data_IF_242597063098
#
_entry.id   IF_242597063098
#
_cell.length_a   1.000
_cell.length_b   1.000
_cell.length_c   1.000
_cell.angle_alpha   90.00
_cell.angle_beta   90.00
_cell.angle_gamma   90.00
#
_symmetry.space_group_name_H-M   'P 1'
#
loop_
_entity.id
_entity.type
_entity.pdbx_description
1 polymer ?
#
# COMPACT_ATOMS: atom_id res chain seq x y z
N UNK A 1 0.16 -1.82 -21.91
CA UNK A 1 -0.33 -1.39 -20.77
C UNK A 1 0.02 -0.10 -20.97
N UNK A 2 -1.57 0.27 -20.01
CA UNK A 2 -1.59 1.93 -20.09
C UNK A 2 -0.62 3.09 -18.86
N UNK A 3 0.11 4.00 -19.52
CA UNK A 3 0.52 5.14 -18.56
C UNK A 3 -0.01 5.83 -17.53
N UNK A 4 0.15 6.02 -16.59
CA UNK A 4 -0.70 6.80 -14.80
C UNK A 4 -0.85 7.95 -15.65
N UNK A 5 0.40 8.49 -15.66
CA UNK A 5 1.06 9.72 -16.02
C UNK A 5 0.05 10.63 -17.15
N UNK A 6 -0.41 9.66 -18.34
CA UNK A 6 -1.19 10.14 -19.56
C UNK A 6 -2.72 9.88 -19.16
N UNK A 7 -3.12 9.39 -18.26
CA UNK A 7 -4.57 9.69 -17.95
C UNK A 7 -5.06 10.76 -17.26
N UNK A 8 -5.77 11.43 -18.24
CA UNK A 8 -6.45 13.01 -17.74
C UNK A 8 -8.22 12.56 -17.71
N UNK A 9 -8.62 11.57 -17.69
CA UNK A 9 -10.19 11.09 -17.30
C UNK A 9 -10.19 11.61 -16.37
N UNK A 10 -11.57 13.08 -15.78
CA UNK A 10 -11.62 13.21 -14.65
C UNK A 10 -12.33 12.81 -13.66
N UNK A 11 -12.52 11.40 -14.00
CA UNK A 11 -12.74 10.15 -13.17
C UNK A 11 -12.05 9.22 -12.36
N UNK A 12 -10.79 9.08 -12.82
CA UNK A 12 -10.07 8.31 -12.78
C UNK A 12 -8.79 8.83 -11.88
N UNK A 13 -8.56 8.74 -10.76
CA UNK A 13 -7.71 9.65 -9.59
C UNK A 13 -6.72 8.87 -9.43
N UNK A 14 -6.72 6.99 -9.92
CA UNK A 14 -5.93 6.43 -9.46
C UNK A 14 -6.32 4.78 -10.46
N UNK A 15 -4.73 4.00 -11.09
CA UNK A 15 -4.51 3.39 -11.70
C UNK A 15 -4.29 1.92 -11.55
N UNK A 16 -5.22 1.21 -11.25
CA UNK A 16 -4.78 -0.42 -10.54
C UNK A 16 -4.28 -1.50 -11.73
N UNK A 17 -3.37 -1.99 -11.05
CA UNK A 17 -2.92 -3.27 -11.54
C UNK A 17 -3.95 -4.06 -12.57
N UNK A 18 -4.68 -4.27 -11.66
CA UNK A 18 -5.52 -5.11 -11.97
C UNK A 18 -6.56 -4.35 -13.06
N UNK A 19 -7.00 -3.66 -13.08
CA UNK A 19 -7.61 -2.70 -14.20
C UNK A 19 -6.89 -2.83 -15.36
N UNK A 20 -5.68 -3.16 -15.42
CA UNK A 20 -4.70 -2.92 -16.97
C UNK A 20 -4.12 -4.12 -17.12
N UNK A 21 -4.26 -5.51 -16.06
CA UNK A 21 -3.86 -6.70 -16.60
C UNK A 21 -4.79 -7.63 -16.23
N UNK A 22 -5.16 -8.53 -17.17
CA UNK A 22 -5.97 -9.91 -16.51
C UNK A 22 -5.56 -11.08 -15.74
N UNK A 23 -4.15 -10.54 -15.19
CA UNK A 23 -3.21 -11.79 -14.45
C UNK A 23 -4.24 -11.90 -12.94
N UNK A 24 -4.66 -13.68 -12.86
CA UNK A 24 -5.24 -13.66 -11.98
C UNK A 24 -4.58 -13.60 -10.41
N UNK A 25 -3.45 -13.71 -10.38
CA UNK A 25 -2.23 -13.49 -9.35
C UNK A 25 -2.40 -12.05 -8.57
N UNK A 26 -3.23 -10.76 -9.43
CA UNK A 26 -3.01 -9.66 -8.79
C UNK A 26 -4.19 -9.62 -8.12
N UNK A 27 -3.97 -9.23 -6.71
CA UNK A 27 -5.05 -9.52 -6.11
C UNK A 27 -5.54 -11.04 -5.78
N UNK A 28 -4.39 -12.28 -5.98
CA UNK A 28 -5.01 -13.56 -6.12
C UNK A 28 -4.77 -14.36 -4.88
N UNK A 29 -5.57 -15.32 -4.75
CA UNK A 29 -5.24 -16.06 -3.48
C UNK A 29 -3.93 -16.81 -3.21
N UNK A 30 -3.05 -17.36 -4.28
CA UNK A 30 -1.89 -17.92 -4.48
C UNK A 30 -0.50 -17.37 -3.51
N UNK A 31 -1.18 -15.53 -3.95
CA UNK A 31 -0.05 -15.29 -3.02
C UNK A 31 0.07 -15.30 -1.16
N UNK A 32 -0.88 -15.31 -0.73
CA UNK A 32 -1.23 -16.35 1.08
C UNK A 32 -0.40 -17.59 0.77
N UNK A 33 -0.42 -18.40 0.19
CA UNK A 33 0.51 -19.89 0.13
C UNK A 33 1.23 -19.65 -0.26
N UNK A 34 2.01 -19.00 -1.36
CA UNK A 34 3.46 -19.10 -1.74
C UNK A 34 4.25 -17.90 -0.67
N UNK A 35 3.40 -17.00 -0.46
CA UNK A 35 4.42 -16.05 0.78
C UNK A 35 4.48 -16.20 2.63
N UNK A 36 3.50 -17.22 2.50
CA UNK A 36 3.34 -17.99 3.66
C UNK A 36 2.67 -16.47 4.47
N UNK A 37 1.98 -15.63 3.88
CA UNK A 37 1.04 -15.10 4.65
C UNK A 37 -0.87 -15.18 5.15
N UNK A 38 -0.93 -15.18 6.29
CA UNK A 38 -2.24 -15.59 7.06
C UNK A 38 -3.30 -14.66 6.23
N UNK A 39 -4.45 -15.47 5.81
CA UNK A 39 -5.73 -14.66 5.17
C UNK A 39 -6.48 -14.16 6.28
N UNK A 40 -7.06 -13.40 6.26
CA UNK A 40 -8.17 -11.93 6.98
C UNK A 40 -9.00 -13.22 7.81
N UNK A 41 -9.68 -14.26 7.68
CA UNK A 41 -10.22 -14.73 8.16
C UNK A 41 -9.50 -15.74 8.87
N UNK A 42 -8.35 -16.40 9.10
CA UNK A 42 -7.11 -17.11 10.03
C UNK A 42 -6.74 -16.11 10.71
N UNK A 43 -6.57 -14.59 10.62
CA UNK A 43 -5.93 -13.63 11.83
C UNK A 43 -6.64 -13.87 12.61
N UNK A 44 -6.00 -13.71 13.97
CA UNK A 44 -6.73 -13.53 15.38
C UNK A 44 -6.18 -12.95 16.44
N UNK A 45 -6.16 -12.24 17.37
CA UNK A 45 -6.00 -11.66 18.18
C UNK A 45 -4.53 -11.81 19.04
N UNK A 46 -3.94 -13.20 18.89
CA UNK A 46 -2.69 -13.39 18.98
C UNK A 46 -1.50 -13.35 17.85
N UNK A 47 -2.21 -13.01 16.29
CA UNK A 47 -1.37 -12.50 15.58
C UNK A 47 -1.51 -10.69 15.62
N UNK A 48 -1.46 -9.66 16.40
CA UNK A 48 -1.46 -8.97 16.79
C UNK A 48 -0.10 -8.39 16.38
N UNK A 49 0.33 -7.44 15.96
CA UNK A 49 1.78 -6.94 15.55
C UNK A 49 2.33 -6.37 17.12
N UNK A 50 2.89 -5.95 17.34
CA UNK A 50 4.03 -5.51 18.49
C UNK A 50 3.41 -4.07 18.30
N UNK A 51 3.60 -3.68 19.00
CA UNK A 51 2.82 -1.85 19.11
C UNK A 51 3.69 -1.22 20.32
N UNK A 52 4.47 0.02 20.08
CA UNK A 52 4.67 0.70 21.07
C UNK A 52 3.80 1.20 22.06
N UNK A 53 3.05 2.03 21.05
CA UNK A 53 2.08 2.84 21.63
C UNK A 53 0.84 2.22 22.18
N UNK A 54 0.10 2.61 22.54
CA UNK A 54 -1.35 2.23 23.30
C UNK A 54 -2.53 2.83 21.94
N UNK A 55 -2.52 4.02 21.17
CA UNK A 55 -3.40 4.37 20.02
C UNK A 55 -2.70 3.46 19.17
N UNK A 56 -1.90 3.20 18.35
CA UNK A 56 -1.49 2.32 17.58
C UNK A 56 -2.45 0.58 17.57
N UNK A 57 -2.28 -0.03 19.19
CA UNK A 57 -2.38 -1.20 19.70
C UNK A 57 -3.94 -1.82 19.54
N UNK A 58 -4.73 0.02 19.73
CA UNK A 58 -5.97 0.37 19.89
C UNK A 58 -6.66 0.15 18.11
N UNK A 59 -6.22 0.56 17.24
CA UNK A 59 -6.16 0.96 15.55
C UNK A 59 -6.31 -0.50 15.18
N UNK A 60 -5.47 -1.45 15.55
CA UNK A 60 -4.31 -2.81 15.17
C UNK A 60 -5.87 -4.13 15.40
N UNK A 61 -6.16 -3.54 17.08
CA UNK A 61 -7.19 -4.43 16.79
C UNK A 61 -8.67 -4.13 16.76
N UNK A 62 -9.35 -2.72 16.24
CA UNK A 62 -10.37 -2.11 15.56
C UNK A 62 -9.74 -2.79 14.05
N UNK A 63 -8.70 -2.65 13.44
CA UNK A 63 -8.24 -3.52 12.20
C UNK A 63 -9.16 -5.12 12.28
N UNK A 64 -8.65 -5.80 12.82
CA UNK A 64 -8.90 -7.15 13.43
C UNK A 64 -10.10 -7.69 13.42
N UNK A 65 -11.05 -6.24 14.04
CA UNK A 65 -12.52 -6.96 14.54
C UNK A 65 -13.09 -6.43 13.00
N UNK A 66 -12.86 -5.63 12.47
CA UNK A 66 -13.72 -4.94 11.35
C UNK A 66 -13.19 -5.81 9.68
N UNK A 67 -12.27 -7.10 9.89
CA UNK A 67 -11.43 -7.53 9.00
C UNK A 67 -10.86 -6.89 7.79
N UNK A 68 -10.54 -5.34 8.56
CA UNK A 68 -9.68 -4.38 7.49
C UNK A 68 -7.67 -4.87 7.94
N UNK A 69 -7.52 -5.31 7.10
CA UNK A 69 -6.08 -5.89 7.44
C UNK A 69 -4.99 -5.84 6.03
N UNK A 70 -5.60 -5.22 5.02
CA UNK A 70 -5.23 -4.72 3.44
C UNK A 70 -4.03 -3.51 4.23
N UNK A 71 -3.43 -3.23 3.77
CA UNK A 71 -2.08 -2.20 3.99
C UNK A 71 -1.00 -1.82 2.39
N UNK A 72 -0.35 -0.93 2.55
CA UNK A 72 0.22 -0.49 1.35
C UNK A 72 1.44 0.37 1.73
N UNK A 73 2.40 0.35 1.26
CA UNK A 73 3.76 0.86 1.32
C UNK A 73 3.33 1.79 0.16
N UNK A 74 3.72 3.82 0.32
CA UNK A 74 4.12 4.62 -0.39
C UNK A 74 4.86 5.13 -1.40
N UNK A 75 5.63 5.27 -2.48
CA UNK A 75 6.43 5.29 -2.96
C UNK A 75 5.61 6.91 -3.39
N UNK A 76 6.61 7.51 -3.55
CA UNK A 76 6.48 8.95 -4.24
C UNK A 76 7.41 9.13 -5.03
N UNK A 77 6.91 10.16 -5.97
CA UNK A 77 8.30 10.76 -7.21
C UNK A 77 7.99 11.82 -8.10
N UNK A 78 8.78 11.90 -9.05
CA UNK A 78 8.45 12.71 -9.96
C UNK A 78 7.49 11.97 -11.31
N UNK A 79 7.05 12.57 -12.05
CA UNK A 79 5.71 12.20 -12.97
C UNK A 79 6.40 10.62 -13.82
N UNK A 80 7.85 11.10 -13.74
CA UNK A 80 9.03 10.28 -14.74
C UNK A 80 9.20 8.90 -14.30
N UNK A 81 9.21 9.20 -12.95
CA UNK A 81 9.49 8.00 -12.09
C UNK A 81 8.49 7.05 -12.02
N UNK A 82 7.38 7.61 -11.38
CA UNK A 82 5.76 6.68 -11.38
C UNK A 82 5.66 6.21 -12.56
N UNK A 83 6.09 6.71 -13.91
CA UNK A 83 6.26 6.06 -15.23
C UNK A 83 6.76 5.02 -15.47
N UNK A 84 8.18 5.40 -15.45
CA UNK A 84 9.27 4.33 -15.52
C UNK A 84 8.50 2.98 -14.70
N UNK A 85 8.64 2.85 -13.16
CA UNK A 85 8.19 2.32 -12.54
C UNK A 85 6.34 1.40 -12.39
N UNK A 86 5.43 1.96 -13.29
CA UNK A 86 4.81 1.49 -12.82
C UNK A 86 4.48 0.11 -14.34
N UNK A 87 5.14 -0.14 -14.98
CA UNK A 87 5.43 -1.42 -15.43
C UNK A 87 6.31 -2.55 -15.11
N UNK A 88 6.97 -2.29 -14.44
CA UNK A 88 7.69 -2.89 -13.41
C UNK A 88 6.83 -3.79 -12.20
N UNK A 89 6.16 -2.71 -11.89
CA UNK A 89 4.94 -3.00 -10.44
C UNK A 89 3.93 -3.61 -10.81
N UNK A 90 3.52 -3.72 -11.84
CA UNK A 90 2.17 -4.32 -12.93
C UNK A 90 2.92 -6.13 -13.29
N UNK A 91 4.54 -5.40 -13.75
CA UNK A 91 4.83 -7.04 -13.95
C UNK A 91 5.14 -8.16 -12.54
N UNK A 92 5.60 -7.20 -11.65
CA UNK A 92 5.97 -7.79 -10.23
C UNK A 92 3.98 -8.25 -9.89
N UNK A 93 3.68 -7.88 -9.75
CA UNK A 93 2.21 -8.01 -9.24
C UNK A 93 1.59 -9.18 -10.25
N UNK A 94 1.97 -9.48 -11.41
CA UNK A 94 1.28 -10.47 -12.48
C UNK A 94 2.17 -11.70 -12.03
N UNK A 95 3.56 -11.56 -11.77
CA UNK A 95 4.35 -12.79 -11.43
C UNK A 95 4.18 -13.10 -10.03
N UNK A 96 3.17 -12.35 -8.92
CA UNK A 96 3.02 -12.90 -7.48
C UNK A 96 3.71 -12.48 -6.43
N UNK A 97 4.83 -11.81 -7.16
CA UNK A 97 5.75 -10.70 -6.54
C UNK A 97 5.73 -10.02 -5.51
N UNK A 98 4.66 -8.95 -5.42
CA UNK A 98 3.45 -8.47 -4.97
C UNK A 98 2.13 -8.19 -5.15
N UNK A 99 1.70 -8.04 -3.81
CA UNK A 99 0.11 -8.59 -3.85
C UNK A 99 -0.81 -7.67 -5.00
N UNK A 100 -0.40 -6.23 -5.14
CA UNK A 100 -1.33 -5.59 -5.88
C UNK A 100 -0.59 -3.97 -6.16
N UNK A 101 -0.62 -3.21 -7.13
CA UNK A 101 -0.59 -1.97 -7.04
C UNK A 101 -1.32 -1.12 -7.83
N UNK A 102 -1.36 0.20 -7.23
CA UNK A 102 -1.85 1.75 -7.66
C UNK A 102 -0.92 2.31 -8.42
N UNK A 103 -0.98 3.19 -9.10
CA UNK A 103 -0.76 4.27 -9.41
C UNK A 103 -1.35 5.59 -9.58
N UNK A 104 -0.95 7.08 -8.64
CA UNK A 104 -1.75 8.09 -9.07
C UNK A 104 -1.60 8.45 -10.92
N UNK A 105 -2.82 9.01 -11.08
CA UNK A 105 -2.81 9.71 -12.33
C UNK A 105 -2.40 10.93 -12.61
N UNK A 106 -2.29 11.59 -14.16
CA UNK A 106 -2.04 13.03 -13.98
C UNK A 106 -3.14 13.99 -13.35
N UNK A 107 -4.42 13.33 -13.95
CA UNK A 107 -5.39 14.11 -13.02
C UNK A 107 -6.01 13.55 -11.32
N UNK A 108 -5.13 12.59 -10.87
CA UNK A 108 -5.01 12.01 -9.09
C UNK A 108 -4.08 13.76 -9.07
N UNK A 109 -2.88 13.39 -9.21
CA UNK A 109 -2.39 14.47 -8.71
C UNK A 109 -2.64 16.08 -8.82
N UNK A 110 -3.53 16.38 -9.92
CA UNK A 110 -3.79 17.56 -10.43
C UNK A 110 -4.87 17.90 -9.13
N UNK A 111 -5.79 16.43 -8.63
CA UNK A 111 -7.20 17.11 -8.07
C UNK A 111 -6.78 16.63 -6.83
N UNK A 112 -5.81 15.85 -6.18
CA UNK A 112 -5.28 15.56 -4.71
C UNK A 112 -4.20 16.79 -3.96
N UNK A 113 -4.86 17.98 -3.56
CA UNK A 113 -3.69 18.59 -3.39
C UNK A 113 -3.30 18.37 -1.90
N UNK A 114 -3.37 17.04 -1.39
CA UNK A 114 -2.59 16.70 0.11
C UNK A 114 -1.42 16.12 -0.52
N UNK A 115 -1.06 16.10 -1.84
CA UNK A 115 0.43 15.12 -2.38
C UNK A 115 0.56 16.05 -3.18
N UNK A 116 2.13 16.61 -2.84
CA UNK A 116 3.25 17.56 -3.58
C UNK A 116 3.80 16.59 -4.31
N UNK A 117 3.59 14.82 -4.50
CA UNK A 117 4.61 14.12 -5.86
C UNK A 117 3.28 13.39 -5.81
N UNK A 118 3.63 12.85 -7.22
CA UNK A 118 3.10 11.46 -7.83
C UNK A 118 3.04 10.50 -6.62
N UNK A 119 2.10 9.30 -5.95
CA UNK A 119 2.09 8.40 -5.54
C UNK A 119 2.31 7.26 -6.02
N UNK A 120 3.01 6.17 -6.14
CA UNK A 120 2.24 4.97 -6.32
C UNK A 120 2.46 3.94 -5.40
N UNK A 121 1.09 3.30 -4.78
CA UNK A 121 0.82 2.61 -3.81
C UNK A 121 1.35 0.63 -4.18
N UNK A 122 1.75 0.21 -3.45
CA UNK A 122 2.42 -1.22 -3.46
C UNK A 122 1.47 -1.83 -2.14
N UNK A 123 0.82 -3.05 -2.78
CA UNK A 123 -0.17 -3.58 -1.44
C UNK A 123 0.30 -4.80 -0.89
N UNK A 124 0.08 -4.92 0.75
CA UNK A 124 0.02 -6.28 0.62
C UNK A 124 -1.12 -6.75 1.68
N UNK A 125 -2.09 -8.44 1.40
CA UNK A 125 -3.09 -8.61 2.24
C UNK A 125 -3.74 -8.45 3.53
N UNK A 126 -2.12 -8.34 4.22
CA UNK A 126 -2.15 -8.40 5.47
C UNK A 126 -0.76 -7.56 6.42
N UNK A 127 -1.36 -6.27 6.84
CA UNK A 127 -0.27 -5.87 7.38
C UNK A 127 0.49 -5.98 9.06
N UNK A 128 -0.66 -7.22 9.73
CA UNK A 128 0.23 -7.89 10.92
C UNK A 128 0.99 -8.49 10.57
N UNK A 129 1.13 -9.52 8.89
CA UNK A 129 2.58 -9.87 8.32
C UNK A 129 3.58 -9.15 8.22
N UNK A 130 4.18 -8.61 9.29
CA UNK A 130 5.56 -8.21 9.45
C UNK A 130 6.36 -8.44 8.46
N UNK A 131 6.92 -9.79 8.34
CA UNK A 131 7.54 -10.55 7.31
C UNK A 131 7.54 -9.93 6.03
N UNK A 132 6.14 -10.05 5.22
CA UNK A 132 5.50 -9.82 4.24
C UNK A 132 5.94 -8.15 3.90
N UNK A 133 5.32 -7.39 4.75
CA UNK A 133 5.55 -6.08 4.91
C UNK A 133 6.73 -5.64 4.69
N UNK A 134 7.78 -6.02 5.29
CA UNK A 134 9.21 -5.57 5.30
C UNK A 134 10.26 -6.27 3.95
N UNK A 135 9.42 -7.79 3.57
CA UNK A 135 9.72 -7.72 2.24
C UNK A 135 9.72 -7.31 0.92
N UNK A 136 8.30 -6.85 0.78
CA UNK A 136 7.55 -5.92 -0.22
C UNK A 136 8.85 -4.44 -0.05
N UNK A 137 8.74 -3.89 1.17
CA UNK A 137 10.04 -2.71 1.35
C UNK A 137 11.05 -3.15 0.62
N UNK A 138 11.95 -4.30 0.73
CA UNK A 138 12.99 -4.71 0.91
C UNK A 138 13.31 -4.95 -0.88
N UNK A 139 12.24 -5.76 -1.57
CA UNK A 139 11.63 -5.93 -2.66
C UNK A 139 12.09 -4.34 -3.60
N UNK A 140 11.19 -3.13 -2.87
CA UNK A 140 11.22 -2.16 -3.75
C UNK A 140 12.80 -0.75 -3.56
N UNK A 141 13.12 -1.11 -2.50
CA UNK A 141 14.91 -1.08 -2.62
C UNK A 141 15.66 -1.89 -3.13
N UNK A 142 16.00 -3.12 -3.29
CA UNK A 142 16.57 -3.62 -4.20
C UNK A 142 16.75 -3.98 -5.28
N UNK A 143 15.45 -3.95 -6.05
CA UNK A 143 14.85 -4.00 -7.98
C UNK A 143 15.13 -2.79 -8.10
N UNK A 144 14.17 -1.29 -7.38
CA UNK A 144 13.85 -0.74 -7.82
C UNK A 144 15.04 0.61 -7.48
N UNK A 145 15.60 0.45 -6.56
CA UNK A 145 16.57 1.55 -5.56
C UNK A 145 15.29 2.86 -5.41
N UNK A 146 14.75 2.36 -4.43
CA UNK A 146 13.87 3.70 -3.95
C UNK A 146 14.64 3.67 -2.41
N UNK A 147 15.07 4.53 -2.48
CA UNK A 147 15.97 4.72 -1.19
C UNK A 147 15.78 6.27 -0.39
N UNK A 148 14.45 6.57 -0.58
CA UNK A 148 13.92 7.72 0.42
C UNK A 148 13.18 7.05 1.40
N UNK A 149 12.54 7.65 2.75
CA UNK A 149 12.35 7.02 3.91
C UNK A 149 10.31 6.38 3.48
N UNK A 150 9.70 5.25 3.49
CA UNK A 150 8.66 4.79 2.85
C UNK A 150 7.68 4.80 4.11
N UNK A 151 6.65 4.90 4.02
CA UNK A 151 5.80 4.83 4.84
C UNK A 151 4.35 3.90 4.59
N UNK A 152 4.19 3.40 5.57
CA UNK A 152 3.21 1.90 5.01
C UNK A 152 1.90 2.42 5.93
N UNK A 153 0.67 2.39 4.93
CA UNK A 153 -0.66 3.02 5.36
C UNK A 153 -1.62 1.79 5.38
N UNK A 154 -1.75 1.44 6.64
CA UNK A 154 -3.08 0.26 6.51
C UNK A 154 -4.36 1.02 5.66
N UNK A 155 -5.50 0.30 5.62
CA UNK A 155 -6.42 0.54 4.86
C UNK A 155 -7.27 1.04 6.20
N UNK A 156 -7.13 0.49 7.02
CA UNK A 156 -7.81 1.05 8.47
C UNK A 156 -7.82 2.55 8.63
N UNK A 157 -6.54 2.67 8.68
CA UNK A 157 -6.05 4.39 8.21
C UNK A 157 -6.81 5.12 7.95
N UNK A 158 -7.50 5.04 6.33
CA UNK A 158 -7.79 5.30 5.33
C UNK A 158 -8.93 5.43 5.80
N UNK A 159 -9.89 4.56 6.23
CA UNK A 159 -11.08 4.45 6.53
C UNK A 159 -11.52 5.44 7.41
N UNK A 160 -10.56 5.61 8.73
CA UNK A 160 -10.76 6.51 9.73
C UNK A 160 -10.63 7.97 9.93
N UNK A 161 -9.69 8.32 8.14
CA UNK A 161 -9.67 9.35 7.84
C UNK A 161 -8.28 9.93 8.01
N UNK A 162 -7.63 9.41 8.99
CA UNK A 162 -5.67 9.63 9.52
C UNK A 162 -5.07 9.74 8.30
N UNK A 163 -4.51 11.18 8.28
CA UNK A 163 -3.74 12.11 7.10
C UNK A 163 -3.00 12.93 8.13
N UNK A 164 -2.12 13.57 7.39
CA UNK A 164 -0.77 14.18 8.39
C UNK A 164 -1.17 15.04 9.52
N UNK A 165 -2.61 15.68 8.86
CA UNK A 165 -3.26 17.03 9.66
C UNK A 165 -4.05 16.70 10.92
N UNK A 166 -4.85 14.96 11.00
CA UNK A 166 -5.59 14.03 11.99
C UNK A 166 -4.61 13.39 12.60
N UNK A 167 -3.39 13.30 12.27
CA UNK A 167 -3.23 11.97 12.86
C UNK A 167 -2.89 11.83 14.56
N UNK A 168 -2.68 13.17 15.15
CA UNK A 168 -2.64 13.57 16.54
C UNK A 168 -3.83 13.70 16.88
N UNK A 169 -5.15 13.45 16.96
CA UNK A 169 -6.36 13.58 16.73
C UNK A 169 -6.52 12.07 17.59
N UNK A 170 -5.96 11.11 16.59
CA UNK A 170 -5.62 9.68 16.67
C UNK A 170 -4.51 8.85 17.87
N UNK A 171 -3.56 10.18 18.74
CA UNK A 171 -2.74 9.62 19.28
C UNK A 171 -1.43 9.02 18.35
N UNK A 172 -1.44 9.38 16.86
CA UNK A 172 -0.29 9.06 16.37
C UNK A 172 0.39 10.63 16.16
N UNK A 173 1.80 9.82 16.05
CA UNK A 173 2.67 10.87 15.60
C UNK A 173 3.11 11.10 14.16
N UNK A 174 2.26 10.32 13.58
CA UNK A 174 2.62 9.97 12.06
C UNK A 174 1.37 9.09 11.27
N UNK A 175 0.90 9.65 10.23
CA UNK A 175 -0.21 8.40 9.42
C UNK A 175 0.16 7.32 9.23
N UNK A 176 0.95 6.59 9.25
CA UNK A 176 1.44 5.34 9.43
C UNK A 176 2.04 4.46 10.22
N UNK A 177 1.54 3.32 9.81
CA UNK A 177 1.87 2.25 10.74
C UNK A 177 3.53 1.63 10.75
N UNK A 178 3.73 1.89 9.78
CA UNK A 178 5.57 1.21 9.97
C UNK A 178 6.25 2.39 8.96
N UNK A 179 7.26 2.60 9.21
CA UNK A 179 8.20 3.42 8.60
C UNK A 179 9.57 2.81 8.43
N UNK A 180 10.12 3.32 7.30
CA UNK A 180 11.71 2.53 7.32
C UNK A 180 12.57 3.61 6.00
#
# INVERSE_FOLDING_TARGET
MQSPVEITDEEKYWLRSRDVSDSPMIGGDEYFTEHSVARPNAVTADDLPPADDAAVREIDREALERGKLIGKWQVTGSAERIEELWPELVADAEAGVVWGAKAMTAFGHAELPMYDEYVLTVYTPNYFEKRDVDRVREHLRNEYGVTHELYYKPDIYTTKGIVAETAEEFGLSIPARYVA
#
